data_IF_794848189538
#
_entry.id   IF_794848189538
#
_cell.length_a   1.000
_cell.length_b   1.000
_cell.length_c   1.000
_cell.angle_alpha   90.00
_cell.angle_beta   90.00
_cell.angle_gamma   90.00
#
_symmetry.space_group_name_H-M   'P 1'
#
loop_
_entity.id
_entity.type
_entity.pdbx_description
1 polymer ?
#
# COMPACT_ATOMS: atom_id res chain seq x y z
N UNK A 1 13.01 55.83 4.31
CA UNK A 1 11.96 54.46 4.30
C UNK A 1 10.91 54.18 5.73
N UNK A 2 9.86 54.98 5.01
CA UNK A 2 8.67 55.41 6.28
C UNK A 2 8.38 53.85 6.43
N UNK A 3 8.89 53.61 8.38
CA UNK A 3 7.98 52.29 9.21
C UNK A 3 6.83 51.86 8.53
N UNK A 4 5.82 52.55 7.68
CA UNK A 4 4.45 52.26 7.12
C UNK A 4 4.71 51.14 5.88
N UNK A 5 5.93 51.44 5.19
CA UNK A 5 6.27 50.40 3.97
C UNK A 5 7.09 48.85 4.89
N UNK A 6 7.92 49.13 5.82
CA UNK A 6 8.57 47.79 6.66
C UNK A 6 7.01 47.18 7.21
N UNK A 7 6.26 47.53 7.52
CA UNK A 7 5.11 46.87 8.27
C UNK A 7 4.34 46.31 7.34
N UNK A 8 3.85 47.27 6.05
CA UNK A 8 3.45 46.41 5.20
C UNK A 8 4.33 45.19 4.44
N UNK A 9 5.50 45.43 4.22
CA UNK A 9 5.99 44.07 3.78
C UNK A 9 6.49 43.71 4.70
N UNK A 10 6.36 43.25 6.02
CA UNK A 10 5.96 42.53 7.29
C UNK A 10 4.94 41.81 6.91
N UNK A 11 3.62 42.44 6.65
CA UNK A 11 2.54 41.90 6.55
C UNK A 11 2.09 41.23 5.96
N UNK A 12 2.59 41.23 4.57
CA UNK A 12 2.61 40.35 3.40
C UNK A 12 3.51 38.82 3.55
N UNK A 13 4.84 39.33 3.91
CA UNK A 13 5.89 38.15 4.11
C UNK A 13 5.51 37.06 5.02
N UNK A 14 5.06 37.44 6.35
CA UNK A 14 4.76 36.57 7.72
C UNK A 14 3.61 35.62 7.22
N UNK A 15 2.65 35.93 6.32
CA UNK A 15 1.54 34.42 6.21
C UNK A 15 2.34 33.73 5.54
N UNK A 16 2.94 34.07 4.19
CA UNK A 16 3.52 33.38 3.49
C UNK A 16 4.53 32.39 3.98
N UNK A 17 5.52 33.26 4.98
CA UNK A 17 7.06 31.97 5.67
C UNK A 17 5.77 31.35 6.77
N UNK A 18 4.81 31.74 7.29
CA UNK A 18 3.99 30.89 8.62
C UNK A 18 3.53 29.62 7.75
N UNK A 19 2.65 29.55 5.92
CA UNK A 19 2.24 29.14 5.09
C UNK A 19 3.18 27.83 4.67
N UNK A 20 4.65 28.44 4.05
CA UNK A 20 5.31 27.52 4.25
C UNK A 20 6.27 26.54 5.23
N UNK A 21 5.81 27.17 6.82
CA UNK A 21 6.29 26.37 8.16
C UNK A 21 5.35 25.60 8.39
N UNK A 22 4.23 25.41 7.70
CA UNK A 22 3.12 24.57 8.01
C UNK A 22 3.38 23.64 7.17
N UNK A 23 3.70 23.81 5.77
CA UNK A 23 3.28 22.85 4.80
C UNK A 23 4.92 21.85 5.28
N UNK A 24 6.10 22.26 5.90
CA UNK A 24 7.39 21.27 6.13
C UNK A 24 6.64 20.40 7.27
N UNK A 25 5.81 20.78 8.46
CA UNK A 25 5.65 20.66 9.70
C UNK A 25 4.81 19.26 9.19
N UNK A 26 3.19 19.66 8.33
CA UNK A 26 2.67 18.64 8.15
C UNK A 26 3.24 17.21 7.04
N UNK A 27 4.56 18.06 6.36
CA UNK A 27 5.15 16.56 5.57
C UNK A 27 5.83 15.60 6.33
N UNK A 28 7.04 16.35 7.78
CA UNK A 28 7.57 15.86 8.68
C UNK A 28 6.54 15.06 9.27
N UNK A 29 5.23 15.18 9.78
CA UNK A 29 4.82 14.06 10.55
C UNK A 29 3.73 13.26 9.86
N UNK A 30 4.04 13.45 8.13
CA UNK A 30 3.43 12.62 7.00
C UNK A 30 5.10 11.02 7.06
N UNK A 31 6.03 11.43 7.28
CA UNK A 31 7.32 10.57 7.35
C UNK A 31 7.14 9.96 8.70
N UNK A 32 6.39 10.73 9.38
CA UNK A 32 6.71 10.09 11.19
C UNK A 32 5.41 9.06 11.35
N UNK A 33 4.00 9.28 10.52
CA UNK A 33 3.19 8.18 10.23
C UNK A 33 3.40 7.43 9.26
N UNK A 34 4.40 7.09 8.24
CA UNK A 34 4.82 6.87 7.52
C UNK A 34 4.60 5.19 8.05
N UNK A 35 3.29 4.45 7.44
CA UNK A 35 3.96 2.47 7.42
C UNK A 35 4.11 1.85 6.22
N UNK A 36 4.20 2.20 5.38
CA UNK A 36 4.55 2.01 3.95
C UNK A 36 6.25 2.01 4.42
N UNK A 37 6.70 0.73 3.54
CA UNK A 37 8.23 0.55 3.76
C UNK A 37 9.14 1.88 2.74
N UNK A 38 10.15 2.11 3.08
CA UNK A 38 10.77 3.23 2.25
C UNK A 38 11.54 2.70 0.98
N UNK A 39 11.27 3.68 0.02
CA UNK A 39 11.95 3.50 -1.27
C UNK A 39 13.42 3.69 -1.60
N UNK A 40 14.22 2.38 -1.80
CA UNK A 40 15.11 2.02 -1.46
C UNK A 40 16.02 2.90 -2.95
N UNK A 41 17.25 3.14 -2.67
CA UNK A 41 18.01 3.89 -3.66
C UNK A 41 18.71 2.79 -4.60
N UNK A 42 18.75 1.60 -4.40
CA UNK A 42 19.45 0.81 -5.04
C UNK A 42 17.77 -0.10 -6.25
N UNK A 43 18.65 -0.21 -7.91
CA UNK A 43 17.78 -0.84 -8.49
C UNK A 43 16.67 -2.33 -8.42
N UNK A 44 17.51 -3.15 -7.42
CA UNK A 44 17.09 -4.46 -6.73
C UNK A 44 15.98 -3.72 -5.77
N UNK A 45 16.00 -3.01 -4.62
CA UNK A 45 15.46 -2.29 -3.68
C UNK A 45 13.68 -1.46 -4.29
N UNK A 46 14.02 -0.86 -5.29
CA UNK A 46 12.74 -0.50 -6.31
C UNK A 46 12.01 -1.71 -6.61
N UNK A 47 12.29 -2.01 -7.27
CA UNK A 47 12.00 -3.72 -7.73
C UNK A 47 11.11 -4.25 -6.74
N UNK A 48 11.57 -5.05 -5.25
CA UNK A 48 11.60 -5.18 -4.31
C UNK A 48 10.02 -4.22 -3.88
N UNK A 49 10.16 -3.05 -4.08
CA UNK A 49 9.40 -2.09 -3.68
C UNK A 49 7.95 -2.10 -4.51
N UNK A 50 8.50 -1.87 -5.42
CA UNK A 50 6.89 -2.40 -6.81
C UNK A 50 6.42 -3.51 -6.43
N UNK A 51 6.69 -4.37 -6.16
CA UNK A 51 5.92 -5.41 -6.21
C UNK A 51 5.51 -5.93 -4.67
N UNK A 52 6.30 -4.80 -3.79
CA UNK A 52 5.43 -4.98 -2.17
C UNK A 52 3.69 -4.60 -2.83
N UNK A 53 3.87 -3.15 -3.36
CA UNK A 53 2.90 -2.75 -4.02
C UNK A 53 1.81 -2.76 -5.06
N UNK A 54 2.23 -3.64 -5.49
CA UNK A 54 1.00 -4.68 -6.24
C UNK A 54 0.26 -5.76 -5.81
N UNK A 55 1.18 -6.53 -4.70
CA UNK A 55 0.55 -7.54 -3.61
C UNK A 55 -0.45 -6.62 -2.69
N UNK A 56 0.20 -5.27 -1.98
CA UNK A 56 -0.67 -4.76 -1.58
C UNK A 56 -1.88 -4.11 -1.96
N UNK A 57 -2.13 -3.55 -2.98
CA UNK A 57 -2.98 -3.26 -4.10
C UNK A 57 -4.08 -4.62 -4.08
N UNK A 58 -3.34 -5.78 -4.50
CA UNK A 58 -4.47 -6.82 -4.80
C UNK A 58 -4.77 -7.53 -3.49
N UNK A 59 -4.34 -7.55 -2.28
CA UNK A 59 -5.17 -7.08 -1.05
C UNK A 59 -6.19 -6.19 -0.99
N UNK A 60 -5.98 -5.10 -1.51
CA UNK A 60 -6.66 -3.79 -0.52
C UNK A 60 -8.18 -4.55 -1.82
N UNK A 61 -7.91 -4.85 -3.05
CA UNK A 61 -9.10 -5.11 -3.84
C UNK A 61 -9.93 -6.44 -3.35
N UNK A 62 -9.03 -7.10 -3.01
CA UNK A 62 -9.55 -8.55 -2.30
C UNK A 62 -10.58 -8.17 -1.13
N UNK A 63 -10.18 -7.38 -0.23
CA UNK A 63 -10.47 -7.25 1.11
C UNK A 63 -11.42 -6.44 1.18
N UNK A 64 -11.77 -5.40 -0.05
CA UNK A 64 -13.23 -4.68 -0.51
C UNK A 64 -14.07 -5.16 -0.83
N UNK A 65 -13.55 -6.76 -2.42
CA UNK A 65 -14.57 -7.91 -2.13
C UNK A 65 -15.59 -8.51 -1.66
N UNK A 66 -14.50 -9.04 -0.81
CA UNK A 66 -14.91 -9.53 1.03
C UNK A 66 -15.98 -9.23 2.05
N UNK A 67 -15.58 -7.43 1.88
CA UNK A 67 -16.35 -6.37 2.73
C UNK A 67 -17.25 -6.24 2.18
N UNK A 68 -17.44 -6.11 1.26
CA UNK A 68 -19.02 -6.16 0.16
C UNK A 68 -19.57 -6.74 0.10
N UNK A 69 -19.23 -8.16 -0.03
CA UNK A 69 -19.87 -9.30 -0.24
C UNK A 69 -20.62 -9.46 1.94
N UNK A 70 -19.76 -9.35 2.82
CA UNK A 70 -20.46 -9.20 3.87
C UNK A 70 -21.38 -8.23 3.92
N UNK A 71 -21.14 -7.04 3.96
CA UNK A 71 -21.86 -6.07 4.42
C UNK A 71 -23.53 -6.33 3.69
N UNK A 72 -23.35 -6.13 2.16
CA UNK A 72 -24.78 -7.31 1.35
C UNK A 72 -25.75 -8.29 2.13
N UNK A 73 -24.38 -9.28 2.80
CA UNK A 73 -25.32 -10.52 3.24
C UNK A 73 -25.79 -10.06 3.89
N UNK A 74 -25.35 -9.28 5.29
CA UNK A 74 -26.13 -8.80 6.72
C UNK A 74 -27.29 -7.84 6.22
N UNK A 75 -27.10 -6.89 5.01
CA UNK A 75 -28.26 -6.33 4.91
C UNK A 75 -29.20 -6.74 4.67
N UNK A 76 -29.23 -8.15 3.29
CA UNK A 76 -30.03 -8.58 2.46
C UNK A 76 -30.99 -9.40 3.35
N UNK A 77 -30.05 -10.38 4.19
CA UNK A 77 -30.50 -11.87 4.61
C UNK A 77 -30.70 -11.24 6.23
N UNK A 78 -30.92 -10.22 6.91
CA UNK A 78 -31.54 -9.79 8.28
C UNK A 78 -32.59 -10.27 8.77
N UNK A 79 -32.51 -11.22 9.95
CA UNK A 79 -34.23 -11.77 10.19
C UNK A 79 -35.10 -10.54 9.98
N UNK A 80 -34.98 -9.54 10.47
CA UNK A 80 -35.95 -8.34 10.35
C UNK A 80 -37.00 -7.65 9.23
N UNK A 81 -36.22 -8.67 8.34
CA UNK A 81 -36.35 -8.19 6.68
C UNK A 81 -37.51 -9.42 6.41
N UNK A 82 -37.72 -10.52 7.06
CA UNK A 82 -38.52 -11.97 7.43
C UNK A 82 -37.84 -13.11 6.57
N UNK A 83 -35.93 -12.28 6.32
CA UNK A 83 -35.22 -13.55 5.79
C UNK A 83 -35.76 -15.14 6.66
N UNK A 84 -35.78 -15.85 5.53
CA UNK A 84 -35.84 -17.12 6.34
C UNK A 84 -34.47 -17.88 6.26
N UNK A 85 -33.68 -18.81 6.78
CA UNK A 85 -32.36 -19.48 6.82
C UNK A 85 -33.24 -20.47 5.67
N UNK A 86 -31.81 -20.85 4.72
CA UNK A 86 -32.09 -21.61 3.64
C UNK A 86 -31.04 -22.90 4.26
N UNK A 87 -31.66 -23.89 4.28
CA UNK A 87 -30.88 -26.02 4.74
C UNK A 87 -30.43 -26.13 3.77
N UNK A 88 -29.12 -25.62 3.60
CA UNK A 88 -28.17 -25.61 2.34
C UNK A 88 -26.52 -25.84 2.97
N UNK A 89 -26.00 -27.28 3.51
CA UNK A 89 -24.67 -27.24 4.25
C UNK A 89 -23.79 -27.31 3.19
N UNK A 90 -23.59 -27.60 1.71
CA UNK A 90 -22.39 -27.83 0.88
C UNK A 90 -22.69 -26.80 -0.60
N UNK A 91 -21.76 -26.64 -0.80
CA UNK A 91 -21.85 -26.50 -2.40
C UNK A 91 -20.47 -26.66 -3.16
N UNK A 92 -20.41 -27.68 -3.55
CA UNK A 92 -19.00 -27.92 -4.28
C UNK A 92 -18.64 -27.27 -4.97
N UNK A 93 -19.58 -26.42 -6.40
CA UNK A 93 -19.59 -25.29 -6.90
C UNK A 93 -18.69 -24.24 -6.29
N UNK A 94 -18.87 -23.79 -5.41
CA UNK A 94 -18.54 -22.42 -4.79
C UNK A 94 -17.06 -23.09 -4.01
N UNK A 95 -17.23 -24.54 -3.26
CA UNK A 95 -15.53 -24.70 -3.24
C UNK A 95 -14.51 -24.67 -3.65
N UNK A 96 -14.84 -25.14 -5.31
CA UNK A 96 -14.10 -25.25 -6.39
C UNK A 96 -14.05 -23.84 -6.74
N UNK A 97 -14.62 -23.01 -6.85
CA UNK A 97 -14.20 -21.36 -7.57
C UNK A 97 -13.50 -20.22 -6.33
N UNK A 98 -13.95 -20.70 -4.98
CA UNK A 98 -12.78 -19.74 -4.02
C UNK A 98 -11.59 -20.62 -3.79
N UNK A 99 -11.09 -22.14 -4.34
CA UNK A 99 -10.23 -22.79 -4.00
C UNK A 99 -9.18 -22.29 -5.46
N UNK A 100 -9.59 -22.54 -6.47
CA UNK A 100 -8.73 -22.12 -7.29
C UNK A 100 -8.72 -20.82 -8.10
N UNK A 101 -9.49 -19.90 -7.99
CA UNK A 101 -9.12 -18.73 -8.05
C UNK A 101 -7.97 -17.81 -6.71
N UNK A 102 -7.86 -18.05 -5.76
CA UNK A 102 -6.54 -17.95 -4.89
C UNK A 102 -5.25 -18.49 -5.26
N UNK A 103 -5.45 -19.73 -5.48
CA UNK A 103 -4.66 -21.01 -5.74
C UNK A 103 -3.89 -19.94 -7.50
N UNK A 104 -4.70 -19.76 -8.58
CA UNK A 104 -4.48 -19.32 -9.59
C UNK A 104 -3.90 -18.16 -9.31
N UNK A 105 -4.24 -17.01 -8.41
CA UNK A 105 -3.20 -15.85 -7.78
C UNK A 105 -1.81 -15.86 -7.49
N UNK A 106 -1.64 -16.70 -6.69
CA UNK A 106 -0.07 -17.34 -6.25
C UNK A 106 0.06 -17.33 -7.48
N UNK A 107 0.18 -18.23 -8.19
CA UNK A 107 0.90 -19.07 -9.23
C UNK A 107 1.66 -18.17 -10.46
N UNK A 108 0.34 -16.54 -10.73
CA UNK A 108 0.30 -15.45 -11.05
C UNK A 108 1.61 -14.55 -10.69
N UNK A 109 1.62 -14.79 -9.40
CA UNK A 109 2.68 -13.35 -8.50
C UNK A 109 3.59 -14.36 -8.56
N UNK A 110 4.30 -15.31 -8.90
CA UNK A 110 5.06 -16.43 -8.43
C UNK A 110 6.24 -15.85 -9.80
N UNK A 111 5.68 -15.26 -10.67
CA UNK A 111 7.07 -15.08 -11.92
C UNK A 111 7.77 -13.75 -11.21
N UNK A 112 6.58 -12.55 -10.76
CA UNK A 112 7.76 -11.32 -10.74
C UNK A 112 8.23 -11.59 -9.48
N UNK A 113 7.93 -12.06 -8.34
CA UNK A 113 8.64 -12.64 -7.33
C UNK A 113 9.94 -13.30 -7.51
N UNK A 114 9.51 -14.46 -8.06
CA UNK A 114 11.34 -15.22 -8.65
C UNK A 114 12.38 -14.00 -9.18
N UNK A 115 11.56 -13.53 -10.38
CA UNK A 115 12.45 -12.89 -11.10
C UNK A 115 13.80 -11.60 -10.33
N UNK A 116 12.75 -11.20 -9.63
CA UNK A 116 13.27 -9.89 -8.42
C UNK A 116 14.02 -10.81 -7.21
N UNK A 117 13.79 -11.84 -6.82
CA UNK A 117 14.70 -12.78 -6.35
C UNK A 117 16.30 -13.17 -7.03
N UNK A 118 16.34 -13.77 -7.88
CA UNK A 118 17.48 -13.71 -8.71
C UNK A 118 17.91 -12.33 -9.17
N UNK A 119 17.67 -11.58 -9.02
CA UNK A 119 18.50 -9.87 -9.32
C UNK A 119 18.98 -9.92 -7.73
N UNK A 120 18.56 -10.05 -6.56
CA UNK A 120 19.14 -9.97 -5.80
C UNK A 120 20.39 -10.90 -5.29
N UNK A 121 20.57 -11.95 -5.64
CA UNK A 121 21.32 -12.79 -5.80
C UNK A 121 22.25 -12.86 -6.76
N UNK A 122 22.37 -12.13 -8.14
CA UNK A 122 23.35 -11.81 -9.04
C UNK A 122 24.46 -11.35 -8.28
N UNK A 123 25.47 -11.84 -8.35
CA UNK A 123 26.59 -10.75 -8.12
C UNK A 123 27.95 -11.30 -8.82
N UNK A 124 27.29 -11.23 -10.47
CA UNK A 124 28.52 -12.18 -10.84
C UNK A 124 29.23 -10.99 -11.89
N UNK A 125 29.10 -9.57 -11.51
CA UNK A 125 29.29 -8.30 -12.72
C UNK A 125 29.69 -7.18 -10.94
N UNK A 126 30.19 -7.93 -10.02
CA UNK A 126 30.73 -7.17 -9.05
C UNK A 126 31.98 -6.03 -9.23
N UNK A 127 32.14 -4.53 -9.07
CA UNK A 127 32.71 -4.16 -9.29
C UNK A 127 33.55 -3.98 -7.78
N UNK A 128 32.94 -4.08 -6.66
CA UNK A 128 33.83 -3.94 -5.80
C UNK A 128 33.54 -5.02 -4.57
N UNK A 129 34.20 -5.67 -4.04
CA UNK A 129 34.05 -6.88 -2.34
C UNK A 129 34.61 -6.20 -1.28
N UNK A 130 33.03 -6.09 -0.64
CA UNK A 130 33.56 -5.68 1.01
C UNK A 130 33.49 -6.61 1.73
N UNK A 131 34.20 -6.55 2.97
CA UNK A 131 33.96 -7.63 3.62
C UNK A 131 33.49 -6.96 5.44
N UNK A 132 32.45 -7.41 5.37
CA UNK A 132 32.15 -7.17 6.88
C UNK A 132 32.66 -7.51 7.84
N UNK A 133 33.02 -7.50 8.65
CA UNK A 133 33.68 -8.67 10.12
C UNK A 133 32.93 -7.47 11.17
N UNK A 134 31.89 -8.84 11.77
CA UNK A 134 31.27 -8.30 13.20
C UNK A 134 32.13 -8.38 14.70
#
# INVERSE_FOLDING_TARGET
MSRRARMLFALVLAPVMSLAFMGKALAEDAQRWAVNMPKGVTPVSNAIYDIHMIIFWICVVIGVGVFAVMFYSMFAHRKSKGAVAANFHENTTAEIVWTVIPALLLIVMAVPATTALLDVYDTTEAEMDIKITG
#
